data_IF_755801686907
#
_entry.id   IF_755801686907
#
_cell.length_a   1.000
_cell.length_b   1.000
_cell.length_c   1.000
_cell.angle_alpha   90.00
_cell.angle_beta   90.00
_cell.angle_gamma   90.00
#
_symmetry.space_group_name_H-M   'P 1'
#
loop_
_entity.id
_entity.type
_entity.pdbx_description
1 polymer ?
#
# COMPACT_ATOMS: atom_id res chain seq x y z
N UNK A 1 -40.83 3.04 69.43
CA UNK A 1 -40.76 1.39 69.08
C UNK A 1 -39.63 1.93 67.96
N UNK A 2 -38.68 1.82 68.37
CA UNK A 2 -37.78 0.52 68.09
C UNK A 2 -37.67 0.23 66.94
N UNK A 3 -36.25 1.50 66.08
CA UNK A 3 -34.89 0.06 65.95
C UNK A 3 -35.20 -0.92 64.61
N UNK A 4 -33.72 -0.55 64.12
CA UNK A 4 -33.20 -1.78 62.98
C UNK A 4 -32.52 -0.94 62.09
N UNK A 5 -31.31 -1.01 61.99
CA UNK A 5 -30.07 -0.53 60.55
C UNK A 5 -29.65 -1.78 60.85
N UNK A 6 -29.38 -1.52 59.23
CA UNK A 6 -28.20 -2.68 58.31
C UNK A 6 -27.79 -2.26 57.15
N UNK A 7 -26.50 -1.58 56.57
CA UNK A 7 -25.69 -1.63 56.01
C UNK A 7 -25.56 -1.20 54.27
N UNK A 8 -24.29 -1.05 54.15
CA UNK A 8 -24.42 -0.71 52.87
C UNK A 8 -23.59 0.72 52.67
N UNK A 9 -22.45 1.39 53.00
CA UNK A 9 -21.24 1.29 51.98
C UNK A 9 -21.19 1.40 50.31
N UNK A 10 -21.00 2.72 49.60
CA UNK A 10 -19.20 3.32 49.75
C UNK A 10 -19.47 4.65 49.20
N UNK A 11 -18.59 5.19 49.55
CA UNK A 11 -17.86 6.63 49.08
C UNK A 11 -16.75 6.62 48.28
N UNK A 12 -16.50 7.04 47.23
CA UNK A 12 -15.06 7.79 46.50
C UNK A 12 -14.61 9.04 47.16
N UNK A 13 -13.31 9.82 47.01
CA UNK A 13 -12.67 8.93 46.25
C UNK A 13 -11.17 9.49 46.80
N UNK A 14 -10.22 9.44 46.38
CA UNK A 14 -8.37 10.10 45.78
C UNK A 14 -7.90 9.81 45.59
N UNK A 15 -6.75 10.12 44.59
CA UNK A 15 -5.34 9.83 43.95
C UNK A 15 -4.34 9.67 45.18
N UNK A 16 -3.27 8.81 45.18
CA UNK A 16 -2.02 8.74 45.42
C UNK A 16 -1.10 7.85 44.87
N UNK A 17 -0.32 8.12 44.19
CA UNK A 17 1.34 7.94 43.23
C UNK A 17 2.07 7.73 44.73
N UNK A 18 2.64 6.26 44.39
CA UNK A 18 3.89 5.85 44.84
C UNK A 18 4.88 4.95 43.74
N UNK A 19 6.07 5.23 44.09
CA UNK A 19 7.10 4.44 43.61
C UNK A 19 7.38 3.16 44.28
N UNK A 20 8.23 2.13 43.83
CA UNK A 20 8.97 0.89 44.23
C UNK A 20 9.84 0.30 43.78
N UNK A 21 10.77 1.32 44.40
CA UNK A 21 12.31 0.72 44.52
C UNK A 21 12.04 -0.50 45.20
N UNK A 22 12.70 -1.64 44.93
CA UNK A 22 13.30 -3.13 45.40
C UNK A 22 14.90 -2.71 45.94
N UNK A 23 14.55 -2.62 47.18
CA UNK A 23 16.13 -2.48 47.45
C UNK A 23 16.49 -3.99 48.18
N UNK A 24 17.35 -4.71 48.07
CA UNK A 24 17.95 -5.80 49.07
C UNK A 24 19.03 -4.90 49.52
N UNK A 25 18.72 -5.24 50.86
CA UNK A 25 20.18 -5.54 52.25
C UNK A 25 20.24 -6.44 51.72
N UNK A 26 21.83 -6.76 52.15
CA UNK A 26 23.01 -8.02 52.38
C UNK A 26 23.57 -7.52 53.48
N UNK A 27 23.37 -7.89 54.67
CA UNK A 27 23.81 -7.48 55.90
C UNK A 27 25.07 -8.32 56.17
N UNK A 28 26.29 -7.57 56.41
CA UNK A 28 27.44 -7.68 56.76
C UNK A 28 27.92 -8.90 58.03
N UNK A 29 28.59 -10.10 57.66
CA UNK A 29 28.91 -11.25 57.98
C UNK A 29 29.61 -12.74 57.45
N UNK A 30 30.54 -12.07 56.86
CA UNK A 30 32.03 -12.85 56.08
C UNK A 30 33.08 -12.54 55.84
N UNK A 31 33.82 -11.94 56.75
CA UNK A 31 34.62 -10.90 56.57
C UNK A 31 36.11 -11.88 57.11
N UNK A 32 35.95 -13.48 56.51
CA UNK A 32 36.93 -14.61 56.47
C UNK A 32 37.45 -14.93 55.00
N UNK A 33 36.84 -14.78 53.98
CA UNK A 33 37.45 -15.15 52.67
C UNK A 33 38.37 -14.31 51.67
N UNK A 34 38.87 -13.73 51.93
CA UNK A 34 39.85 -12.31 51.52
C UNK A 34 41.16 -12.87 51.35
N UNK A 35 41.96 -13.41 52.72
CA UNK A 35 43.22 -14.16 51.92
C UNK A 35 43.46 -15.48 51.30
N UNK A 36 41.96 -16.16 51.36
CA UNK A 36 42.76 -17.20 50.89
C UNK A 36 41.88 -16.90 48.89
N UNK A 37 41.11 -16.02 48.75
CA UNK A 37 41.28 -15.70 47.45
C UNK A 37 42.38 -14.99 47.32
N UNK A 38 43.27 -14.02 47.89
CA UNK A 38 44.73 -13.61 47.07
C UNK A 38 45.48 -14.89 46.67
N UNK A 39 45.74 -16.24 47.90
CA UNK A 39 46.51 -16.92 47.28
C UNK A 39 45.92 -17.75 45.77
N UNK A 40 44.34 -17.96 45.68
CA UNK A 40 44.23 -18.60 44.48
C UNK A 40 44.33 -17.97 43.05
N UNK A 41 43.96 -16.37 43.86
CA UNK A 41 44.74 -15.24 42.49
C UNK A 41 46.21 -15.60 41.95
N UNK A 42 46.85 -15.83 42.81
CA UNK A 42 48.25 -15.77 42.39
C UNK A 42 48.59 -16.75 41.82
N UNK A 43 48.00 -18.21 41.98
CA UNK A 43 48.40 -19.65 41.55
C UNK A 43 47.52 -19.52 40.25
N UNK A 44 46.94 -18.54 39.61
CA UNK A 44 46.44 -18.57 38.16
C UNK A 44 46.67 -17.51 37.30
N UNK A 45 48.36 -16.90 37.69
CA UNK A 45 49.09 -16.54 36.44
C UNK A 45 49.76 -17.74 35.87
N UNK A 46 49.25 -17.62 34.41
CA UNK A 46 49.54 -18.82 33.38
C UNK A 46 51.08 -18.40 33.21
N UNK A 47 51.74 -19.97 33.35
CA UNK A 47 52.67 -20.19 32.46
C UNK A 47 53.16 -20.13 31.16
N UNK A 48 54.19 -19.65 30.85
CA UNK A 48 54.75 -19.37 29.49
C UNK A 48 53.47 -19.63 28.67
N UNK A 49 52.80 -19.03 28.15
CA UNK A 49 51.98 -19.50 26.78
C UNK A 49 52.76 -18.89 25.70
N UNK A 50 52.86 -19.83 24.65
CA UNK A 50 53.89 -19.50 23.68
C UNK A 50 52.87 -17.79 22.69
N UNK A 51 53.44 -17.15 22.59
CA UNK A 51 53.23 -15.82 22.30
C UNK A 51 51.91 -15.55 21.16
N UNK A 52 50.75 -15.46 21.06
CA UNK A 52 49.85 -15.52 20.14
C UNK A 52 50.26 -14.30 19.17
N UNK A 53 50.15 -14.98 17.98
CA UNK A 53 50.52 -14.23 16.44
C UNK A 53 50.18 -12.90 16.51
N UNK A 54 50.98 -11.55 16.59
CA UNK A 54 50.28 -10.25 16.86
C UNK A 54 49.11 -10.13 15.57
N UNK A 55 47.82 -9.51 15.74
CA UNK A 55 46.89 -9.42 14.92
C UNK A 55 47.28 -7.93 14.23
N UNK A 56 47.60 -8.58 12.82
CA UNK A 56 48.33 -7.44 12.00
C UNK A 56 47.38 -6.36 11.83
N UNK A 57 47.39 -5.40 12.51
CA UNK A 57 46.22 -4.33 12.64
C UNK A 57 45.80 -3.86 10.83
N UNK A 58 46.52 -4.04 10.15
CA UNK A 58 46.12 -3.55 8.65
C UNK A 58 45.01 -4.13 8.29
N UNK A 59 44.84 -5.43 7.93
CA UNK A 59 43.35 -6.18 8.49
C UNK A 59 42.01 -6.73 8.86
N UNK A 60 42.29 -5.80 10.17
CA UNK A 60 40.90 -5.04 10.93
C UNK A 60 39.89 -4.15 10.33
N UNK A 61 40.96 -3.14 9.51
CA UNK A 61 40.18 -1.84 9.14
C UNK A 61 39.55 -2.38 7.47
N UNK A 62 40.26 -3.68 7.18
CA UNK A 62 39.44 -4.02 5.78
C UNK A 62 38.22 -4.72 6.03
N UNK A 63 38.57 -5.63 7.05
CA UNK A 63 36.51 -6.23 7.52
C UNK A 63 35.96 -5.36 8.17
N UNK A 64 36.14 -4.34 8.43
CA UNK A 64 35.62 -3.09 9.34
C UNK A 64 34.68 -2.52 7.58
N UNK A 65 35.50 -2.35 6.89
CA UNK A 65 35.05 -1.80 5.44
C UNK A 65 34.13 -2.66 4.45
N UNK A 66 34.53 -3.80 4.46
CA UNK A 66 33.78 -4.97 3.99
C UNK A 66 32.70 -5.43 4.19
N UNK A 67 32.30 -5.09 5.06
CA UNK A 67 31.35 -5.14 6.23
C UNK A 67 29.74 -4.38 5.81
N UNK A 68 29.54 -3.18 5.03
CA UNK A 68 28.82 -2.06 4.61
C UNK A 68 28.54 -2.05 2.94
N UNK A 69 29.70 -2.61 2.73
CA UNK A 69 29.74 -3.22 1.11
C UNK A 69 28.85 -3.97 1.02
N UNK A 70 29.11 -5.42 2.26
CA UNK A 70 28.31 -7.11 1.59
C UNK A 70 27.41 -6.74 2.10
N UNK A 71 26.96 -5.99 3.31
CA UNK A 71 25.32 -5.88 3.39
C UNK A 71 24.58 -5.38 2.16
N UNK A 72 25.57 -3.77 1.20
CA UNK A 72 24.61 -3.27 0.35
C UNK A 72 24.37 -4.50 -0.99
N UNK A 73 25.49 -5.40 -0.80
CA UNK A 73 25.67 -6.51 -2.19
C UNK A 73 24.59 -7.30 -1.86
N UNK A 74 24.40 -8.29 -0.49
CA UNK A 74 23.29 -8.62 -0.17
C UNK A 74 21.86 -8.24 -0.30
N UNK A 75 21.16 -7.10 -0.03
CA UNK A 75 20.47 -6.26 0.35
C UNK A 75 19.74 -5.77 -1.20
N UNK A 76 21.03 -6.02 -2.14
CA UNK A 76 20.68 -5.45 -3.62
C UNK A 76 20.04 -6.85 -4.06
N UNK A 77 20.66 -8.16 -3.70
CA UNK A 77 20.34 -9.39 -4.35
C UNK A 77 19.08 -9.99 -4.22
N UNK A 78 18.23 -9.73 -2.62
CA UNK A 78 17.53 -10.01 -2.39
C UNK A 78 16.37 -9.32 -3.05
N UNK A 79 16.83 -8.01 -3.31
CA UNK A 79 15.71 -6.72 -3.74
C UNK A 79 15.54 -7.80 -5.22
N UNK A 80 16.79 -7.88 -5.79
CA UNK A 80 16.37 -8.53 -7.55
C UNK A 80 15.50 -9.69 -7.11
N UNK A 81 15.76 -10.70 -6.05
CA UNK A 81 15.33 -11.73 -5.94
C UNK A 81 13.86 -11.99 -5.80
N UNK A 82 13.38 -10.27 -5.52
CA UNK A 82 11.89 -10.30 -5.25
C UNK A 82 11.39 -9.86 -6.15
N UNK A 83 12.06 -9.04 -6.44
CA UNK A 83 11.54 -8.26 -8.43
C UNK A 83 11.58 -9.89 -9.09
N UNK A 84 12.10 -10.72 -9.53
CA UNK A 84 12.17 -11.87 -9.69
C UNK A 84 11.00 -12.34 -9.77
N UNK A 85 10.93 -12.43 -8.24
CA UNK A 85 9.45 -13.01 -8.40
C UNK A 85 8.03 -12.72 -8.56
N UNK A 86 7.85 -10.98 -8.66
CA UNK A 86 7.14 -10.15 -9.05
C UNK A 86 6.94 -10.47 -10.75
N UNK A 87 8.24 -10.66 -11.96
CA UNK A 87 8.14 -10.42 -13.01
C UNK A 87 7.33 -12.17 -13.26
N UNK A 88 7.74 -13.12 -12.51
CA UNK A 88 7.64 -14.17 -12.85
C UNK A 88 6.17 -14.63 -12.59
N UNK A 89 5.62 -14.37 -11.48
CA UNK A 89 4.26 -14.12 -10.85
C UNK A 89 3.26 -13.15 -12.07
N UNK A 90 3.96 -12.37 -12.11
CA UNK A 90 3.30 -11.00 -13.41
C UNK A 90 3.04 -12.19 -14.67
N UNK A 91 3.99 -12.87 -15.36
CA UNK A 91 3.90 -13.45 -16.26
C UNK A 91 3.69 -15.23 -16.55
N UNK A 92 3.66 -15.84 -15.59
CA UNK A 92 2.44 -16.76 -15.19
C UNK A 92 0.96 -16.62 -15.15
N UNK A 93 0.53 -15.10 -14.70
CA UNK A 93 -0.33 -15.35 -14.04
C UNK A 93 -1.29 -14.65 -15.42
N UNK A 94 -0.66 -13.61 -16.08
CA UNK A 94 -0.66 -13.25 -17.03
C UNK A 94 -0.81 -14.52 -18.18
N UNK A 95 0.27 -15.49 -18.54
CA UNK A 95 0.34 -16.46 -19.46
C UNK A 95 -1.13 -17.53 -19.14
N UNK A 96 -1.52 -17.71 -17.94
CA UNK A 96 -2.82 -18.00 -17.07
C UNK A 96 -3.86 -17.51 -17.78
N UNK A 97 -4.23 -16.44 -17.69
CA UNK A 97 -5.11 -15.64 -18.08
C UNK A 97 -6.05 -15.46 -20.01
N UNK A 98 -4.82 -15.63 -20.43
CA UNK A 98 -4.70 -15.36 -21.57
C UNK A 98 -5.16 -16.97 -22.25
N UNK A 99 -4.54 -18.06 -21.59
CA UNK A 99 -4.78 -19.56 -22.06
C UNK A 99 -6.32 -20.06 -21.55
N UNK A 100 -6.08 -19.45 -20.28
CA UNK A 100 -8.05 -19.33 -19.75
C UNK A 100 -8.62 -19.03 -20.72
N UNK A 101 -8.30 -17.98 -20.90
CA UNK A 101 -9.26 -17.44 -22.17
C UNK A 101 -9.41 -17.73 -23.41
N UNK A 102 -8.62 -18.13 -24.36
CA UNK A 102 -8.42 -19.05 -25.63
C UNK A 102 -9.23 -20.30 -24.98
N UNK A 103 -9.12 -21.00 -24.04
CA UNK A 103 -9.83 -22.08 -23.87
C UNK A 103 -10.83 -22.06 -23.22
N UNK A 104 -11.79 -21.24 -23.32
CA UNK A 104 -13.00 -20.90 -22.60
C UNK A 104 -13.74 -21.41 -21.30
N UNK A 105 -12.59 -21.92 -21.13
CA UNK A 105 -12.68 -22.61 -19.49
C UNK A 105 -13.19 -21.82 -18.27
N UNK A 106 -12.87 -20.55 -18.38
CA UNK A 106 -13.15 -19.37 -17.40
C UNK A 106 -13.65 -19.55 -16.72
N UNK A 107 -13.85 -20.06 -15.18
CA UNK A 107 -14.28 -19.85 -14.14
C UNK A 107 -15.01 -18.05 -13.60
N UNK A 108 -15.92 -17.98 -14.90
CA UNK A 108 -16.72 -16.79 -14.78
C UNK A 108 -17.65 -16.29 -13.46
N UNK A 109 -17.68 -17.28 -13.07
CA UNK A 109 -18.71 -17.17 -11.19
C UNK A 109 -17.18 -16.68 -10.52
N UNK A 110 -16.72 -17.53 -10.25
CA UNK A 110 -15.74 -17.04 -9.43
C UNK A 110 -14.84 -15.69 -9.83
N UNK A 111 -14.76 -15.32 -11.01
CA UNK A 111 -14.41 -13.87 -11.50
C UNK A 111 -15.38 -12.89 -11.08
N UNK A 112 -17.07 -13.05 -11.31
CA UNK A 112 -17.92 -11.93 -11.20
C UNK A 112 -17.61 -11.89 -9.69
N UNK A 113 -17.88 -13.04 -8.89
CA UNK A 113 -18.30 -12.90 -7.36
C UNK A 113 -16.68 -11.89 -7.03
N UNK A 114 -15.34 -11.71 -7.30
CA UNK A 114 -14.21 -11.28 -7.20
C UNK A 114 -14.36 -10.11 -7.79
N UNK A 115 -14.92 -9.52 -8.86
CA UNK A 115 -15.30 -7.92 -9.28
C UNK A 115 -16.52 -7.81 -7.91
N UNK A 116 -17.13 -8.16 -7.90
CA UNK A 116 -18.76 -7.77 -6.67
C UNK A 116 -17.72 -7.59 -5.69
N UNK A 117 -16.59 -7.93 -4.71
CA UNK A 117 -16.00 -7.96 -3.78
C UNK A 117 -15.23 -6.75 -4.12
N UNK A 118 -14.33 -6.49 -5.02
CA UNK A 118 -13.58 -5.70 -5.57
C UNK A 118 -14.20 -4.15 -5.57
N UNK A 119 -15.75 -4.49 -5.85
CA UNK A 119 -16.00 -3.23 -6.32
C UNK A 119 -17.28 -2.65 -4.94
N UNK A 120 -17.31 -3.53 -4.25
CA UNK A 120 -17.97 -3.53 -2.69
C UNK A 120 -17.06 -2.51 -1.75
N UNK A 121 -15.51 -3.05 -2.00
CA UNK A 121 -14.81 -2.06 -0.85
C UNK A 121 -14.71 -1.06 -1.28
N UNK A 122 -14.06 -0.83 -2.49
CA UNK A 122 -13.90 0.49 -3.12
C UNK A 122 -15.00 1.61 -3.42
N UNK A 123 -16.35 1.16 -3.67
CA UNK A 123 -16.91 2.23 -4.03
C UNK A 123 -17.53 3.29 -3.17
N UNK A 124 -18.13 3.07 -1.91
CA UNK A 124 -18.33 3.65 -1.14
C UNK A 124 -16.81 5.08 -0.81
N UNK A 125 -15.69 4.64 -0.67
CA UNK A 125 -14.52 4.89 -0.69
C UNK A 125 -14.32 6.21 -1.58
N UNK A 126 -14.74 5.62 -3.08
CA UNK A 126 -14.59 6.44 -4.13
C UNK A 126 -15.47 7.29 -4.13
N UNK A 127 -16.69 7.17 -4.09
CA UNK A 127 -17.76 8.10 -3.81
C UNK A 127 -17.48 9.67 -2.81
N UNK A 128 -16.95 8.59 -1.56
CA UNK A 128 -16.22 9.97 -0.80
C UNK A 128 -15.50 10.92 -1.05
N UNK A 129 -14.57 10.00 -1.57
CA UNK A 129 -13.33 10.83 -2.18
C UNK A 129 -13.52 11.71 -3.48
N UNK A 130 -14.06 11.31 -4.44
CA UNK A 130 -14.57 11.88 -5.71
C UNK A 130 -15.03 13.35 -5.33
N UNK A 131 -15.95 13.28 -5.13
CA UNK A 131 -16.38 14.70 -4.35
C UNK A 131 -15.87 16.03 -4.23
N UNK A 132 -15.00 15.72 -3.19
CA UNK A 132 -14.28 16.98 -2.96
C UNK A 132 -13.37 17.16 -3.25
N UNK A 133 -12.53 15.81 -4.21
CA UNK A 133 -11.37 16.22 -5.05
C UNK A 133 -11.90 17.04 -6.23
N UNK A 134 -13.49 16.84 -7.11
CA UNK A 134 -13.91 17.61 -7.84
C UNK A 134 -14.15 18.77 -7.56
N UNK A 135 -14.90 19.09 -6.27
CA UNK A 135 -14.97 20.50 -5.57
C UNK A 135 -13.31 21.02 -5.74
N UNK A 136 -12.55 20.23 -5.34
CA UNK A 136 -10.87 21.40 -5.05
C UNK A 136 -10.37 21.83 -6.08
N UNK A 137 -10.59 20.71 -7.19
CA UNK A 137 -9.91 21.16 -8.64
C UNK A 137 -10.91 22.14 -9.52
N UNK A 138 -12.35 21.97 -8.92
CA UNK A 138 -13.09 23.02 -9.48
C UNK A 138 -12.67 24.67 -8.64
N UNK A 139 -12.94 24.57 -7.71
CA UNK A 139 -12.10 25.98 -7.39
C UNK A 139 -11.06 26.47 -7.29
N UNK A 140 -9.94 25.36 -7.27
CA UNK A 140 -8.72 26.16 -7.67
C UNK A 140 -8.16 26.40 -9.02
N UNK A 141 -8.87 25.88 -9.81
CA UNK A 141 -8.72 26.10 -11.36
C UNK A 141 -9.88 27.09 -11.66
N UNK A 142 -11.10 27.72 -11.16
CA UNK A 142 -12.05 28.70 -11.36
C UNK A 142 -11.04 29.47 -10.83
N UNK A 143 -11.30 29.80 -9.50
CA UNK A 143 -9.89 31.05 -9.15
C UNK A 143 -8.92 31.38 -10.14
N UNK A 144 -8.07 30.41 -10.55
CA UNK A 144 -7.20 30.96 -11.61
C UNK A 144 -7.59 31.58 -12.53
N UNK A 145 -8.69 31.10 -13.15
CA UNK A 145 -9.40 31.56 -14.51
C UNK A 145 -9.65 32.43 -13.96
N UNK A 146 -10.22 32.84 -13.45
CA UNK A 146 -10.97 34.22 -13.10
C UNK A 146 -10.18 35.30 -12.80
N UNK A 147 -8.98 35.36 -12.22
CA UNK A 147 -7.57 35.81 -12.25
C UNK A 147 -7.16 36.32 -13.32
N UNK A 148 -7.36 35.26 -14.67
CA UNK A 148 -6.85 35.72 -15.75
C UNK A 148 -8.12 36.38 -16.98
N UNK A 149 -9.26 36.57 -16.29
CA UNK A 149 -10.60 37.13 -16.68
C UNK A 149 -10.86 35.62 -17.57
N UNK A 150 -10.91 34.75 -17.85
CA UNK A 150 -11.10 33.78 -18.98
C UNK A 150 -12.11 32.78 -18.41
N UNK A 151 -13.23 33.60 -17.80
CA UNK A 151 -14.12 32.61 -16.94
C UNK A 151 -15.29 31.84 -17.72
N UNK A 152 -15.12 31.82 -18.94
CA UNK A 152 -15.41 31.36 -19.98
C UNK A 152 -15.04 29.83 -20.28
N UNK A 153 -13.73 30.03 -19.96
CA UNK A 153 -13.00 28.44 -20.20
C UNK A 153 -12.98 27.93 -18.50
N UNK A 154 -13.48 28.19 -17.43
CA UNK A 154 -13.05 27.32 -16.35
C UNK A 154 -13.40 25.92 -16.36
N UNK A 155 -14.42 25.71 -17.20
CA UNK A 155 -15.26 24.11 -17.50
C UNK A 155 -13.98 23.19 -18.18
N UNK A 156 -13.78 23.94 -19.20
CA UNK A 156 -12.23 23.23 -19.72
C UNK A 156 -11.41 22.63 -19.14
N UNK A 157 -11.15 23.77 -18.46
CA UNK A 157 -9.90 23.67 -17.32
C UNK A 157 -10.10 22.87 -16.19
N UNK A 158 -11.19 22.74 -15.56
CA UNK A 158 -10.98 21.92 -14.37
C UNK A 158 -11.56 20.55 -14.63
N UNK A 159 -12.38 20.32 -15.58
CA UNK A 159 -12.88 18.88 -16.24
C UNK A 159 -11.90 18.40 -16.91
N UNK A 160 -10.93 18.97 -17.46
CA UNK A 160 -9.69 17.74 -18.25
C UNK A 160 -8.50 18.07 -17.15
N UNK A 161 -8.20 18.72 -16.42
CA UNK A 161 -7.20 18.70 -15.02
C UNK A 161 -7.78 17.02 -14.37
N UNK A 162 -9.48 17.26 -14.25
CA UNK A 162 -10.13 15.49 -13.19
C UNK A 162 -9.42 14.40 -14.35
N UNK A 163 -10.45 14.67 -16.41
CA UNK A 163 -9.80 13.20 -16.61
C UNK A 163 -8.50 12.93 -16.83
N UNK A 164 -7.69 13.77 -17.22
CA UNK A 164 -6.06 13.22 -17.41
C UNK A 164 -5.06 12.75 -16.35
N UNK A 165 -5.52 13.76 -15.17
CA UNK A 165 -4.51 13.21 -14.11
C UNK A 165 -5.41 13.21 -13.05
N UNK A 166 -6.04 13.76 -12.39
CA UNK A 166 -7.01 13.37 -10.99
C UNK A 166 -7.71 12.05 -10.82
N UNK A 167 -8.60 12.00 -11.84
CA UNK A 167 -9.45 10.23 -11.83
C UNK A 167 -8.55 9.24 -12.08
N UNK A 168 -7.16 9.09 -12.76
CA UNK A 168 -6.42 7.69 -12.65
C UNK A 168 -5.58 7.60 -11.36
N UNK A 169 -5.34 8.55 -11.10
CA UNK A 169 -4.37 8.87 -9.32
C UNK A 169 -5.56 8.89 -8.15
N UNK A 170 -6.48 9.29 -8.08
CA UNK A 170 -7.42 8.67 -7.17
C UNK A 170 -7.67 7.06 -7.29
N UNK A 171 -8.32 6.76 -8.36
CA UNK A 171 -8.51 5.50 -9.13
C UNK A 171 -7.09 4.78 -8.54
N UNK A 172 -5.65 4.90 -8.62
CA UNK A 172 -4.91 4.36 -8.43
C UNK A 172 -4.57 3.84 -6.89
N UNK A 173 -5.26 5.14 -6.14
CA UNK A 173 -4.60 5.03 -4.75
C UNK A 173 -5.85 4.27 -4.15
N UNK A 174 -7.26 4.33 -4.67
CA UNK A 174 -8.03 3.64 -4.01
C UNK A 174 -8.07 1.87 -4.28
N UNK A 175 -7.66 1.77 -5.54
CA UNK A 175 -7.38 0.30 -6.12
C UNK A 175 -6.09 -0.13 -5.17
N UNK A 176 -4.91 0.48 -4.73
CA UNK A 176 -3.71 -0.05 -4.13
C UNK A 176 -3.99 -0.18 -2.81
N UNK A 177 -5.17 1.34 -2.35
CA UNK A 177 -5.34 1.13 -0.54
C UNK A 177 -5.96 -0.08 -0.01
N UNK A 178 -7.97 0.53 -1.08
CA UNK A 178 -8.46 -0.44 -0.18
C UNK A 178 -8.87 -1.82 -1.08
N UNK A 179 -9.04 -2.26 -2.37
CA UNK A 179 -8.96 -2.90 -3.20
C UNK A 179 -7.68 -3.92 -2.80
N UNK A 180 -6.21 -3.66 -2.72
CA UNK A 180 -5.38 -4.04 -2.81
C UNK A 180 -4.56 -4.82 -1.32
N UNK A 181 -5.57 -3.91 -0.14
CA UNK A 181 -5.28 -4.25 1.02
C UNK A 181 -6.45 -5.43 1.21
N UNK A 182 -7.53 -5.56 1.03
CA UNK A 182 -8.51 -6.57 1.09
C UNK A 182 -8.05 -8.24 0.18
N UNK A 183 -7.59 -7.62 -0.89
CA UNK A 183 -6.69 -9.08 -1.43
C UNK A 183 -5.78 -9.56 -0.81
N UNK A 184 -5.06 -9.01 -0.80
CA UNK A 184 -3.67 -9.11 0.23
C UNK A 184 -4.00 -9.86 1.51
N UNK A 185 -5.12 -9.61 2.20
CA UNK A 185 -5.40 -10.06 3.62
C UNK A 185 -6.03 -10.97 3.35
N UNK A 186 -6.94 -11.13 2.39
CA UNK A 186 -7.97 -12.72 2.43
C UNK A 186 -7.06 -13.51 1.55
N UNK A 187 -5.57 -13.34 0.69
CA UNK A 187 -4.84 -14.41 0.20
C UNK A 187 -3.69 -14.56 1.59
N UNK A 188 -3.31 -13.47 2.18
CA UNK A 188 -2.44 -13.70 3.34
C UNK A 188 -3.11 -14.72 4.53
N UNK A 189 -4.49 -14.77 4.81
CA UNK A 189 -5.34 -15.21 5.74
C UNK A 189 -5.80 -16.38 4.96
N UNK A 190 -5.20 -17.04 3.90
CA UNK A 190 -5.41 -18.09 3.42
C UNK A 190 -4.26 -19.01 3.30
N UNK A 191 -3.14 -17.92 3.36
CA UNK A 191 -1.44 -18.25 3.68
C UNK A 191 -0.64 -19.46 4.72
N UNK A 192 -1.83 -18.03 5.94
CA UNK A 192 -1.13 -18.51 7.30
C UNK A 192 -2.47 -19.79 7.85
N UNK A 193 -3.52 -20.24 7.00
CA UNK A 193 -3.81 -21.31 7.50
C UNK A 193 -3.72 -22.77 6.59
N UNK A 194 -2.43 -22.29 6.27
CA UNK A 194 -1.85 -23.57 5.01
C UNK A 194 -3.07 -24.21 3.89
N UNK A 195 -4.08 -23.34 3.53
CA UNK A 195 -4.80 -23.54 2.60
C UNK A 195 -4.30 -23.57 1.08
N UNK A 196 -3.05 -22.37 1.39
CA UNK A 196 -2.56 -22.95 -0.51
C UNK A 196 -1.30 -23.50 -0.46
N UNK A 197 -0.73 -24.46 0.61
CA UNK A 197 -0.29 -25.32 0.86
C UNK A 197 -1.07 -26.52 0.46
N UNK A 198 -2.24 -26.54 1.08
CA UNK A 198 -2.88 -28.02 0.75
C UNK A 198 -3.72 -27.79 -0.84
N UNK A 199 -3.46 -26.70 -1.58
CA UNK A 199 -3.42 -26.43 -2.76
C UNK A 199 -2.13 -27.08 -3.65
N UNK A 200 -0.83 -26.83 -3.31
CA UNK A 200 -0.02 -27.55 -3.92
C UNK A 200 0.36 -28.99 -3.69
N UNK A 201 -0.14 -29.58 -2.59
CA UNK A 201 0.01 -30.96 -2.45
C UNK A 201 -0.92 -31.57 -2.84
N UNK A 202 -2.12 -31.35 -3.07
CA UNK A 202 -3.38 -31.94 -4.07
C UNK A 202 -3.26 -31.66 -5.82
N UNK A 203 -1.93 -31.11 -5.53
CA UNK A 203 -1.25 -30.82 -7.45
C UNK A 203 -1.70 -29.79 -8.35
N UNK A 204 -2.58 -29.01 -7.43
CA UNK A 204 -3.63 -27.71 -7.84
C UNK A 204 -2.39 -26.21 -8.02
N UNK A 205 -1.85 -25.84 -8.77
CA UNK A 205 -1.38 -24.37 -9.09
C UNK A 205 -2.15 -23.43 -8.22
N UNK A 206 -1.59 -22.87 -7.55
CA UNK A 206 -1.90 -21.78 -6.43
C UNK A 206 -2.47 -20.76 -7.35
N UNK A 207 -1.23 -20.36 -8.33
CA UNK A 207 -1.44 -19.03 -9.04
C UNK A 207 -2.18 -19.13 -9.68
N UNK A 208 -2.83 -19.83 -10.43
CA UNK A 208 -3.66 -20.40 -11.53
C UNK A 208 -5.04 -20.23 -10.96
N UNK A 209 -5.21 -21.11 -9.28
CA UNK A 209 -6.66 -21.07 -9.13
C UNK A 209 -7.07 -19.49 -8.21
N UNK A 210 -5.62 -19.04 -7.15
CA UNK A 210 -6.20 -18.02 -6.73
C UNK A 210 -5.83 -16.32 -7.04
N UNK A 211 -5.05 -16.44 -8.43
CA UNK A 211 -4.45 -14.94 -8.71
C UNK A 211 -4.92 -14.57 -9.64
N UNK A 212 -5.28 -15.65 -10.97
CA UNK A 212 -6.23 -15.57 -12.47
C UNK A 212 -7.14 -14.71 -12.24
N UNK A 213 -8.49 -15.50 -11.41
CA UNK A 213 -9.84 -15.26 -11.12
C UNK A 213 -9.74 -13.45 -10.64
N UNK A 214 -8.34 -13.26 -9.82
CA UNK A 214 -8.67 -11.49 -9.01
C UNK A 214 -8.26 -10.57 -10.32
N UNK A 215 -7.14 -11.40 -10.76
CA UNK A 215 -6.49 -10.45 -12.23
C UNK A 215 -7.85 -10.02 -13.17
N UNK A 216 -8.47 -11.24 -13.40
CA UNK A 216 -9.55 -11.01 -14.38
C UNK A 216 -10.66 -10.09 -13.83
N UNK A 217 -10.80 -10.08 -12.79
CA UNK A 217 -12.07 -9.43 -11.79
C UNK A 217 -11.15 -7.62 -12.14
N UNK A 218 -10.20 -7.47 -11.23
CA UNK A 218 -9.47 -6.20 -11.74
C UNK A 218 -9.29 -5.47 -13.18
N UNK A 219 -9.22 -6.42 -14.25
CA UNK A 219 -9.85 -5.76 -15.49
C UNK A 219 -10.27 -5.21 -15.68
N UNK A 220 -11.80 -5.73 -15.65
CA UNK A 220 -12.76 -5.22 -15.51
C UNK A 220 -13.71 -4.08 -14.84
N UNK A 221 -12.94 -4.20 -13.27
CA UNK A 221 -13.34 -3.03 -12.44
C UNK A 221 -12.26 -1.74 -12.38
N UNK A 222 -11.31 -1.57 -12.75
CA UNK A 222 -10.51 -0.45 -12.79
C UNK A 222 -11.28 0.50 -13.66
N UNK A 223 -11.58 0.10 -15.27
CA UNK A 223 -12.46 0.96 -15.82
C UNK A 223 -13.48 1.67 -16.02
N UNK A 224 -14.33 0.72 -14.89
CA UNK A 224 -15.97 1.00 -14.40
C UNK A 224 -15.16 2.04 -13.17
N UNK A 225 -14.47 1.61 -12.28
CA UNK A 225 -14.37 2.33 -11.47
C UNK A 225 -13.84 3.85 -11.19
N UNK A 226 -13.16 3.95 -12.53
CA UNK A 226 -11.88 5.31 -13.24
C UNK A 226 -13.16 6.14 -13.82
N UNK A 227 -14.43 5.00 -14.91
CA UNK A 227 -15.32 5.65 -15.10
C UNK A 227 -16.65 6.87 -14.20
N UNK A 228 -16.87 6.04 -13.36
CA UNK A 228 -17.02 6.65 -12.06
C UNK A 228 -16.99 7.31 -10.90
N UNK A 229 -15.44 7.49 -10.87
CA UNK A 229 -14.40 8.70 -10.57
C UNK A 229 -14.72 9.98 -11.18
N UNK A 230 -14.66 9.83 -12.67
CA UNK A 230 -14.85 10.98 -13.45
C UNK A 230 -16.14 11.67 -13.19
N UNK A 231 -17.27 10.54 -13.19
CA UNK A 231 -18.87 10.74 -13.47
C UNK A 231 -18.56 11.78 -12.26
N UNK A 232 -18.21 11.35 -11.34
CA UNK A 232 -18.78 12.37 -10.02
C UNK A 232 -17.68 13.34 -9.66
N UNK A 233 -16.48 13.03 -10.24
CA UNK A 233 -15.29 14.61 -10.07
C UNK A 233 -16.08 16.04 -11.04
N UNK A 234 -16.96 15.57 -12.05
CA UNK A 234 -17.33 16.53 -12.58
C UNK A 234 -18.38 16.86 -12.44
N UNK A 235 -19.46 16.00 -12.19
CA UNK A 235 -20.34 16.35 -11.32
C UNK A 235 -20.05 16.78 -10.17
N UNK A 236 -19.68 16.88 -9.10
CA UNK A 236 -19.25 17.70 -8.01
C UNK A 236 -18.55 19.15 -8.28
N UNK A 237 -17.76 19.53 -9.59
CA UNK A 237 -17.06 20.08 -9.90
C UNK A 237 -18.23 21.32 -11.05
N UNK A 238 -19.06 20.83 -11.55
CA UNK A 238 -20.40 21.69 -12.27
C UNK A 238 -21.06 21.99 -10.78
N UNK A 239 -21.57 21.61 -9.96
CA UNK A 239 -22.55 21.97 -8.87
C UNK A 239 -21.90 23.46 -8.20
N UNK A 240 -20.65 23.21 -7.76
CA UNK A 240 -19.63 24.10 -7.25
C UNK A 240 -19.85 25.43 -8.25
N UNK A 241 -19.01 25.28 -9.49
CA UNK A 241 -19.40 26.33 -10.56
C UNK A 241 -20.35 27.22 -10.87
N UNK A 242 -21.55 26.24 -10.42
CA UNK A 242 -23.01 27.19 -10.56
C UNK A 242 -23.13 27.76 -9.50
N UNK A 243 -23.15 27.19 -8.44
CA UNK A 243 -23.47 27.50 -7.00
C UNK A 243 -22.54 28.75 -6.43
N UNK A 244 -21.34 28.48 -6.59
CA UNK A 244 -20.36 29.59 -5.76
C UNK A 244 -19.83 30.28 -6.50
N UNK A 245 -19.39 30.11 -8.02
CA UNK A 245 -18.38 30.74 -8.66
C UNK A 245 -19.46 32.00 -9.47
N UNK A 246 -20.64 31.67 -9.73
CA UNK A 246 -21.35 32.50 -10.46
C UNK A 246 -21.59 32.33 -11.59
N UNK A 247 -20.78 31.24 -11.96
CA UNK A 247 -20.58 30.66 -13.45
C UNK A 247 -21.92 30.52 -14.10
N UNK A 248 -22.43 30.52 -15.43
CA UNK A 248 -23.00 30.63 -16.31
C UNK A 248 -23.55 28.85 -16.52
N UNK A 249 -23.91 28.41 -16.26
CA UNK A 249 -24.26 26.55 -16.03
C UNK A 249 -24.17 26.36 -17.75
N UNK A 250 -24.55 27.25 -18.81
CA UNK A 250 -24.06 26.85 -20.43
C UNK A 250 -22.98 27.06 -20.64
N UNK A 251 -22.73 27.75 -19.82
CA UNK A 251 -20.58 27.91 -20.63
C UNK A 251 -19.89 27.32 -19.51
N UNK A 252 -20.26 26.43 -18.15
CA UNK A 252 -19.55 25.70 -17.88
C UNK A 252 -19.79 24.08 -19.19
N UNK A 253 -21.07 23.77 -19.56
CA UNK A 253 -21.38 22.68 -19.75
C UNK A 253 -20.60 22.77 -21.67
N UNK A 254 -20.46 23.87 -22.16
CA UNK A 254 -20.35 24.22 -23.78
C UNK A 254 -19.00 24.29 -23.83
N UNK A 255 -18.46 24.78 -22.75
CA UNK A 255 -16.57 24.66 -22.66
C UNK A 255 -16.10 23.63 -22.36
N UNK A 256 -16.82 22.24 -21.46
CA UNK A 256 -16.37 21.33 -21.29
C UNK A 256 -16.40 20.53 -22.47
N UNK A 257 -17.45 20.47 -23.35
CA UNK A 257 -17.98 20.08 -25.09
C UNK A 257 -16.79 19.88 -26.17
N UNK A 258 -16.65 21.50 -25.68
CA UNK A 258 -15.36 22.42 -26.50
C UNK A 258 -14.20 21.44 -26.94
N UNK A 259 -13.92 21.28 -25.34
CA UNK A 259 -12.34 20.68 -24.88
C UNK A 259 -12.00 19.51 -24.88
N UNK A 260 -13.32 19.16 -24.50
CA UNK A 260 -13.39 17.60 -24.04
C UNK A 260 -13.48 16.78 -25.08
N UNK A 261 -12.09 16.15 -25.15
CA UNK A 261 -12.13 14.97 -26.09
C UNK A 261 -12.35 13.59 -25.40
N UNK A 262 -13.07 12.89 -26.26
CA UNK A 262 -13.34 11.14 -25.92
C UNK A 262 -12.01 10.41 -25.43
N UNK A 263 -11.23 11.28 -26.18
CA UNK A 263 -9.66 10.39 -26.57
C UNK A 263 -8.60 10.39 -25.26
N UNK A 264 -9.07 11.37 -24.52
CA UNK A 264 -8.49 12.13 -22.93
C UNK A 264 -9.50 10.91 -22.10
N UNK A 265 -10.50 10.77 -22.27
CA UNK A 265 -11.35 10.05 -21.56
C UNK A 265 -10.98 7.91 -21.47
N UNK A 266 -10.30 7.88 -23.08
CA UNK A 266 -9.83 6.41 -23.37
C UNK A 266 -8.64 6.54 -22.67
N UNK A 267 -7.31 7.26 -22.75
CA UNK A 267 -6.28 7.40 -22.09
C UNK A 267 -6.37 7.30 -20.97
N UNK A 268 -7.51 8.33 -19.91
CA UNK A 268 -7.25 7.90 -18.35
C UNK A 268 -7.66 7.22 -17.86
N UNK A 269 -8.94 6.16 -19.05
CA UNK A 269 -9.60 4.63 -18.80
C UNK A 269 -8.32 3.42 -19.32
N UNK A 270 -7.32 4.07 -19.86
CA UNK A 270 -6.40 3.15 -20.03
C UNK A 270 -4.95 2.75 -19.30
N UNK A 271 -4.82 4.07 -18.77
CA UNK A 271 -4.15 4.17 -17.58
C UNK A 271 -4.41 3.27 -16.31
N UNK A 272 -5.60 3.53 -16.01
CA UNK A 272 -6.32 3.52 -14.84
C UNK A 272 -6.04 2.16 -14.92
N UNK A 273 -6.04 0.99 -15.77
CA UNK A 273 -6.53 -0.12 -16.34
C UNK A 273 -4.95 -0.87 -15.89
N UNK A 274 -3.91 -0.22 -16.28
CA UNK A 274 -2.76 -0.65 -16.64
C UNK A 274 -2.31 -0.66 -14.83
N UNK A 275 -2.92 0.44 -14.13
CA UNK A 275 -2.65 0.72 -12.66
C UNK A 275 -3.21 -0.35 -12.24
N UNK A 276 -4.07 -1.07 -12.06
CA UNK A 276 -4.98 -2.07 -11.46
C UNK A 276 -4.77 -3.16 -11.92
N UNK A 277 -4.14 -3.37 -12.84
CA UNK A 277 -3.50 -4.93 -13.03
C UNK A 277 -1.92 -4.83 -12.24
N UNK A 278 -1.27 -3.60 -12.18
CA UNK A 278 -0.29 -3.84 -11.29
C UNK A 278 -0.37 -3.63 -9.72
N UNK A 279 -1.35 -2.85 -9.51
CA UNK A 279 -2.25 -3.19 -7.78
C UNK A 279 -2.12 -4.80 -7.52
N UNK A 280 -2.95 -5.40 -8.34
CA UNK A 280 -3.23 -6.69 -8.12
C UNK A 280 -2.53 -7.68 -7.73
N UNK A 281 -1.53 -7.55 -9.20
CA UNK A 281 -0.42 -8.71 -8.81
C UNK A 281 0.55 -8.38 -7.62
N UNK A 282 1.07 -6.84 -7.51
CA UNK A 282 1.48 -6.87 -5.88
C UNK A 282 1.07 -7.20 -4.68
N UNK A 283 -0.40 -7.17 -4.74
CA UNK A 283 -1.27 -7.83 -3.50
C UNK A 283 -1.42 -9.45 -3.31
N UNK A 284 -1.29 -9.81 -4.66
CA UNK A 284 -1.16 -11.26 -4.74
C UNK A 284 0.39 -12.11 -4.50
N UNK A 285 1.49 -11.02 -5.22
CA UNK A 285 2.56 -11.11 -4.19
C UNK A 285 2.83 -11.38 -2.40
N UNK A 286 2.15 -10.05 -2.53
CA UNK A 286 2.38 -10.00 -0.96
C UNK A 286 1.67 -10.94 -0.69
N UNK A 287 0.66 -11.08 -0.40
CA UNK A 287 -0.45 -12.27 0.32
C UNK A 287 0.12 -13.41 0.36
N UNK A 288 0.64 -14.01 -0.99
CA UNK A 288 0.74 -15.26 -1.02
C UNK A 288 2.33 -15.20 -0.17
N UNK A 289 3.49 -14.28 0.12
CA UNK A 289 4.55 -14.32 0.96
C UNK A 289 4.18 -14.30 2.42
N UNK A 290 3.13 -14.17 2.63
CA UNK A 290 2.86 -13.72 4.24
C UNK A 290 3.02 -14.59 5.32
N UNK A 291 4.01 -14.58 6.47
CA UNK A 291 4.42 -15.61 6.92
C UNK A 291 4.45 -15.09 8.54
N UNK A 292 4.27 -15.79 9.73
CA UNK A 292 4.51 -15.66 10.74
C UNK A 292 2.67 -15.26 11.37
N UNK A 293 1.92 -15.85 11.08
CA UNK A 293 0.61 -15.44 11.55
C UNK A 293 -0.09 -14.29 11.09
N UNK A 294 -1.25 -14.12 12.06
CA UNK A 294 -2.01 -12.55 11.97
C UNK A 294 -0.82 -11.57 12.00
N UNK A 295 -0.04 -11.34 12.37
CA UNK A 295 1.40 -9.83 12.51
C UNK A 295 1.67 -10.07 11.09
N UNK A 296 1.82 -11.20 10.19
CA UNK A 296 2.55 -11.49 9.24
C UNK A 296 1.59 -10.77 8.00
N UNK A 297 0.59 -11.05 8.05
CA UNK A 297 -0.80 -10.82 7.26
C UNK A 297 -0.47 -9.06 7.17
N UNK A 298 -0.35 -8.78 8.32
CA UNK A 298 -0.99 -6.92 8.68
C UNK A 298 0.83 -6.80 7.53
N UNK A 299 1.63 -6.81 8.06
CA UNK A 299 3.13 -6.84 7.36
C UNK A 299 2.67 -6.53 5.55
N UNK A 300 2.39 -7.65 5.49
CA UNK A 300 2.04 -8.15 4.08
C UNK A 300 1.04 -7.26 3.53
N UNK A 301 0.08 -6.96 3.77
CA UNK A 301 -0.98 -5.93 3.44
C UNK A 301 -0.11 -4.39 3.61
N UNK A 302 0.94 -3.79 4.17
CA UNK A 302 1.60 -2.75 4.92
C UNK A 302 2.10 -2.60 3.53
N UNK A 303 3.17 -3.24 3.06
CA UNK A 303 3.88 -3.36 2.23
C UNK A 303 3.71 -3.46 0.72
N UNK A 304 2.25 -4.14 0.21
CA UNK A 304 1.59 -4.40 -0.89
C UNK A 304 0.85 -2.84 -1.02
N UNK A 305 0.42 -1.93 0.05
CA UNK A 305 0.18 -0.67 -0.31
C UNK A 305 0.83 0.53 -0.77
N UNK A 306 2.07 -0.05 0.33
CA UNK A 306 3.32 1.41 -0.31
C UNK A 306 4.10 0.59 -1.82
N UNK A 307 4.07 -0.70 -1.78
CA UNK A 307 4.87 -0.99 -3.16
C UNK A 307 3.74 -0.44 -4.32
N UNK A 308 2.58 -1.37 -4.25
CA UNK A 308 1.96 -0.82 -4.98
C UNK A 308 1.40 0.51 -5.63
N UNK A 309 1.38 1.26 -4.52
CA UNK A 309 1.12 2.83 -4.29
C UNK A 309 2.25 3.47 -5.21
N UNK A 310 3.66 3.35 -4.68
CA UNK A 310 4.91 3.95 -5.53
C UNK A 310 4.90 3.12 -6.75
N UNK A 311 4.61 1.61 -7.03
CA UNK A 311 5.28 1.62 -8.41
C UNK A 311 3.87 2.37 -9.41
N UNK A 312 2.94 2.15 -8.84
CA UNK A 312 1.59 3.56 -9.77
C UNK A 312 2.10 4.62 -10.54
N UNK A 313 2.43 5.26 -9.15
CA UNK A 313 2.89 6.58 -9.63
C UNK A 313 3.90 6.74 -10.53
N UNK A 314 5.37 5.78 -9.93
CA UNK A 314 6.19 5.43 -11.49
C UNK A 314 5.56 5.42 -12.61
N UNK A 315 4.46 4.47 -12.87
CA UNK A 315 4.06 4.41 -13.99
C UNK A 315 3.14 5.31 -14.25
N UNK A 316 2.54 5.93 -13.76
CA UNK A 316 1.66 7.06 -13.69
C UNK A 316 2.73 8.33 -14.70
N UNK A 317 3.73 8.77 -14.31
CA UNK A 317 4.69 9.41 -14.64
C UNK A 317 5.29 8.72 -16.21
N UNK A 318 5.82 7.96 -16.30
CA UNK A 318 6.38 6.77 -17.19
C UNK A 318 5.06 6.92 -18.41
N UNK A 319 4.07 6.72 -18.35
CA UNK A 319 2.92 6.88 -19.78
C UNK A 319 2.80 8.17 -19.27
N UNK A 320 2.89 9.31 -19.22
CA UNK A 320 2.37 10.43 -19.00
C UNK A 320 2.93 11.06 -19.58
N UNK A 321 4.49 11.30 -19.06
CA UNK A 321 5.72 11.67 -20.18
C UNK A 321 5.55 10.87 -21.73
N UNK A 322 5.57 9.34 -21.62
CA UNK A 322 5.72 8.70 -23.15
C UNK A 322 4.56 9.50 -24.14
N UNK A 323 3.26 9.43 -23.54
CA UNK A 323 2.10 10.14 -24.14
C UNK A 323 2.29 11.36 -24.60
N UNK A 324 3.08 12.18 -24.01
CA UNK A 324 2.92 13.69 -24.35
C UNK A 324 4.13 13.95 -25.15
N UNK A 325 5.36 13.06 -25.58
CA UNK A 325 5.97 13.30 -26.09
C UNK A 325 5.57 12.13 -27.76
N UNK A 326 4.85 11.48 -27.28
CA UNK A 326 4.44 10.78 -28.76
C UNK A 326 3.62 11.59 -29.67
N UNK A 327 2.53 12.27 -28.41
CA UNK A 327 1.23 13.10 -29.31
C UNK A 327 1.57 14.25 -28.79
N UNK A 328 2.19 15.44 -29.74
CA UNK A 328 1.73 16.47 -29.09
C UNK A 328 0.50 16.81 -28.78
N UNK A 329 -0.17 17.07 -27.81
CA UNK A 329 -1.42 17.40 -27.51
C UNK A 329 -1.58 18.88 -28.21
N UNK A 330 -2.33 18.68 -29.21
CA UNK A 330 -2.97 20.02 -30.68
C UNK A 330 -3.52 20.93 -28.99
N UNK A 331 -3.36 21.90 -28.66
CA UNK A 331 -4.03 22.98 -27.92
C UNK A 331 -4.32 23.49 -29.06
N UNK A 332 -6.26 22.95 -29.54
CA UNK A 332 -7.16 23.99 -30.08
C UNK A 332 -7.47 25.12 -29.63
#
# INVERSE_FOLDING_TARGET
MTAGVHDATAAEPTTETADNEVSVDVDASTTTNGEYLSDLLKSAEPEDRPAAPEPVAGRHFLTMLGKPVRYGANQLDSSLQTLGRFFDLAAQSFGYLIRDLIRLRHPWRDTLNQAWFIISVTAIPALLVSIPFGVIVAVQVGNFIQQVGASSVSGAAGGLGVIRQGAPVVAALLLGGAAGSAVATDLGARTIREEVDALRVMGIDPVQRLVTPRLAAIVIVAPVLCSFIIFMGLAAGYAINVGFQSGTPGSYIASFASFASVNDVIVAILKTWLFGVVVILVACQRGLEAKGGARGVADAVNASVVIGIVAVFVLNLLITQGLSMSMPLRVG
#
